data_IF_886036071801
#
_entry.id   IF_886036071801
#
_cell.length_a   1.000
_cell.length_b   1.000
_cell.length_c   1.000
_cell.angle_alpha   90.00
_cell.angle_beta   90.00
_cell.angle_gamma   90.00
#
_symmetry.space_group_name_H-M   'P 1'
#
loop_
_entity.id
_entity.type
_entity.pdbx_description
1 polymer ?
#
# COMPACT_ATOMS: atom_id res chain seq x y z
N UNK A 1 6.74 8.22 21.66
CA UNK A 1 5.77 7.62 20.87
C UNK A 1 5.06 9.24 20.10
N UNK A 2 5.67 10.56 20.36
CA UNK A 2 4.79 11.77 19.69
C UNK A 2 5.65 11.54 18.21
N UNK A 3 7.05 10.67 18.11
CA UNK A 3 7.56 11.08 16.63
C UNK A 3 7.02 10.01 15.87
N UNK A 4 6.23 8.72 16.29
CA UNK A 4 5.40 7.58 15.61
C UNK A 4 4.13 8.83 15.21
N UNK A 5 4.06 9.68 15.76
CA UNK A 5 2.90 9.99 15.10
C UNK A 5 2.54 10.89 14.67
N UNK A 6 3.73 11.90 14.59
CA UNK A 6 4.05 12.75 13.53
C UNK A 6 4.42 12.29 12.27
N UNK A 7 5.00 11.08 12.24
CA UNK A 7 5.10 9.98 10.95
C UNK A 7 3.88 9.95 9.85
N UNK A 8 2.89 9.44 11.12
CA UNK A 8 1.74 8.91 10.53
C UNK A 8 0.94 10.24 10.20
N UNK A 9 0.88 11.81 11.32
CA UNK A 9 0.09 12.47 10.34
C UNK A 9 0.40 13.51 9.33
N UNK A 10 2.03 13.01 8.98
CA UNK A 10 2.51 13.59 7.48
C UNK A 10 2.16 12.66 6.79
N UNK A 11 2.56 11.16 6.81
CA UNK A 11 1.65 10.15 5.95
C UNK A 11 0.40 10.43 5.41
N UNK A 12 -0.80 10.32 6.15
CA UNK A 12 -1.81 10.44 6.02
C UNK A 12 -2.45 11.67 5.32
N UNK A 13 -1.95 12.80 5.71
CA UNK A 13 -2.08 14.54 5.64
C UNK A 13 -1.66 14.35 4.21
N UNK A 14 -0.53 14.02 3.64
CA UNK A 14 -0.05 14.05 2.22
C UNK A 14 -0.87 13.00 1.22
N UNK A 15 -1.19 11.60 1.80
CA UNK A 15 -1.99 10.61 1.08
C UNK A 15 -3.30 11.25 0.89
N UNK A 16 -3.75 11.44 1.73
CA UNK A 16 -5.23 11.69 1.88
C UNK A 16 -5.21 13.50 0.61
N UNK A 17 -4.43 14.78 0.47
CA UNK A 17 -4.22 15.38 -0.28
C UNK A 17 -4.02 15.20 -1.91
N UNK A 18 -3.05 13.88 -2.04
CA UNK A 18 -3.10 13.13 -3.10
C UNK A 18 -4.30 12.21 -3.72
N UNK A 19 -5.01 11.48 -2.73
CA UNK A 19 -6.26 10.44 -2.78
C UNK A 19 -7.14 11.86 -3.39
N UNK A 20 -7.44 12.96 -2.89
CA UNK A 20 -8.39 13.67 -3.35
C UNK A 20 -8.28 14.42 -4.70
N UNK A 21 -6.88 14.72 -4.75
CA UNK A 21 -6.36 15.18 -6.17
C UNK A 21 -6.67 14.31 -7.40
N UNK A 22 -6.36 12.35 -7.02
CA UNK A 22 -6.81 11.40 -8.11
C UNK A 22 -8.22 11.06 -8.43
N UNK A 23 -8.92 11.44 -7.54
CA UNK A 23 -10.18 11.32 -7.25
C UNK A 23 -11.22 12.28 -8.45
N UNK A 24 -10.86 13.56 -7.89
CA UNK A 24 -10.98 14.75 -8.46
C UNK A 24 -10.90 14.59 -10.12
N UNK A 25 -9.46 14.80 -10.14
CA UNK A 25 -9.15 14.70 -11.50
C UNK A 25 -8.45 13.73 -12.66
N UNK A 26 -9.30 12.22 -12.16
CA UNK A 26 -9.03 11.20 -12.13
C UNK A 26 -9.13 11.31 -14.07
N UNK A 27 -10.38 11.60 -14.51
CA UNK A 27 -10.25 11.73 -15.90
C UNK A 27 -9.14 12.26 -16.62
N UNK A 28 -9.02 13.56 -16.09
CA UNK A 28 -7.53 14.48 -16.62
C UNK A 28 -6.77 13.98 -16.71
N UNK A 29 -6.26 13.28 -15.37
CA UNK A 29 -5.08 12.61 -14.92
C UNK A 29 -5.23 11.00 -16.28
N UNK A 30 -6.14 10.60 -16.18
CA UNK A 30 -6.11 9.10 -16.95
C UNK A 30 -5.28 10.09 -18.73
N UNK A 31 -6.53 10.97 -19.15
CA UNK A 31 -6.46 11.47 -20.66
C UNK A 31 -5.05 11.96 -21.29
N UNK A 32 -3.97 11.91 -19.87
CA UNK A 32 -2.90 12.54 -19.80
C UNK A 32 -1.64 11.47 -20.79
N UNK A 33 -2.42 10.27 -20.58
CA UNK A 33 -2.01 8.96 -21.39
C UNK A 33 -2.84 8.19 -22.31
N UNK A 34 -3.40 9.29 -22.69
CA UNK A 34 -4.70 8.81 -24.26
C UNK A 34 -3.20 9.03 -25.28
N UNK A 35 -3.41 7.46 -26.00
CA UNK A 35 -2.46 7.23 -27.72
C UNK A 35 -2.97 8.35 -28.42
N UNK A 36 -1.35 9.07 -29.05
CA UNK A 36 -2.22 9.78 -30.59
C UNK A 36 -3.42 9.17 -31.61
N UNK A 37 -3.86 8.01 -31.19
CA UNK A 37 -4.21 7.29 -32.58
C UNK A 37 -5.29 6.49 -31.59
N UNK A 38 -6.55 5.81 -32.01
CA UNK A 38 -7.30 4.68 -31.26
C UNK A 38 -8.39 4.71 -30.99
N UNK A 39 -9.00 4.22 -30.42
CA UNK A 39 -10.24 3.95 -29.68
C UNK A 39 -9.74 4.25 -27.21
N UNK A 40 -9.81 5.43 -27.13
CA UNK A 40 -9.46 5.60 -25.66
C UNK A 40 -10.17 5.13 -25.07
N UNK A 41 -11.53 5.05 -25.13
CA UNK A 41 -13.11 5.65 -24.42
C UNK A 41 -12.89 4.01 -23.56
N UNK A 42 -13.17 3.06 -23.49
CA UNK A 42 -12.76 1.93 -22.69
C UNK A 42 -11.69 1.75 -21.86
N UNK A 43 -10.76 2.11 -22.19
CA UNK A 43 -9.26 2.39 -21.51
C UNK A 43 -9.50 3.43 -20.67
N UNK A 44 -10.23 4.49 -20.67
CA UNK A 44 -9.96 5.66 -20.10
C UNK A 44 -11.28 5.59 -19.15
N UNK A 45 -12.56 4.73 -19.05
CA UNK A 45 -13.30 4.43 -18.37
C UNK A 45 -13.09 3.45 -16.87
N UNK A 46 -11.56 2.28 -17.56
CA UNK A 46 -11.44 1.49 -16.60
C UNK A 46 -10.39 2.07 -15.54
N UNK A 47 -9.50 2.71 -16.54
CA UNK A 47 -8.28 3.36 -15.69
C UNK A 47 -8.91 4.53 -14.92
N UNK A 48 -10.14 5.13 -14.94
CA UNK A 48 -10.64 6.19 -14.36
C UNK A 48 -11.78 5.69 -12.96
N UNK A 49 -11.99 4.35 -13.21
CA UNK A 49 -12.40 3.30 -12.14
C UNK A 49 -11.05 2.83 -11.08
N UNK A 50 -10.26 2.12 -11.79
CA UNK A 50 -8.95 1.97 -11.15
C UNK A 50 -8.13 3.16 -10.43
N UNK A 51 -8.57 4.40 -10.83
CA UNK A 51 -7.66 6.07 -10.01
C UNK A 51 -8.53 5.58 -8.54
N UNK A 52 -9.60 5.65 -8.39
CA UNK A 52 -10.48 5.22 -6.89
C UNK A 52 -9.92 4.85 -6.00
N UNK A 53 -9.66 3.44 -6.72
CA UNK A 53 -8.86 2.08 -6.39
C UNK A 53 -7.73 2.52 -5.74
N UNK A 54 -7.24 3.19 -6.39
CA UNK A 54 -5.47 3.64 -5.93
C UNK A 54 -5.72 4.27 -5.09
N UNK A 55 -6.45 5.53 -5.18
CA UNK A 55 -6.95 6.68 -3.70
C UNK A 55 -6.66 6.13 -2.71
N UNK A 56 -8.04 5.08 -2.73
CA UNK A 56 -7.83 4.36 -1.39
C UNK A 56 -6.58 3.71 -1.34
N UNK A 57 -5.87 2.60 -1.49
CA UNK A 57 -4.62 2.33 -0.95
C UNK A 57 -3.57 2.83 -1.12
N UNK A 58 -3.27 4.44 -1.36
CA UNK A 58 -2.36 5.25 -1.05
C UNK A 58 -2.51 5.52 0.21
N UNK A 59 -3.65 5.62 0.98
CA UNK A 59 -3.32 5.87 2.71
C UNK A 59 -3.22 4.57 3.10
N UNK A 60 -3.56 3.09 2.69
CA UNK A 60 -2.80 1.85 3.34
C UNK A 60 -1.21 1.79 3.35
N UNK A 61 -0.51 2.30 1.74
CA UNK A 61 0.95 2.62 1.45
C UNK A 61 1.07 3.58 2.83
N UNK A 62 0.45 4.97 2.58
CA UNK A 62 0.99 5.83 3.98
C UNK A 62 1.59 5.04 5.37
N UNK A 63 0.38 3.78 5.89
CA UNK A 63 0.40 3.33 6.92
C UNK A 63 1.24 2.17 6.71
N UNK A 64 1.77 1.52 5.73
CA UNK A 64 2.68 0.56 5.61
C UNK A 64 4.27 1.13 5.30
N UNK A 65 4.14 2.36 4.80
CA UNK A 65 5.64 3.29 4.88
C UNK A 65 5.82 3.74 6.11
N UNK A 66 5.39 3.95 7.02
CA UNK A 66 5.42 5.13 8.26
C UNK A 66 5.95 3.63 9.18
N UNK A 67 5.30 2.59 9.48
CA UNK A 67 4.93 1.28 10.45
C UNK A 67 6.22 0.94 10.16
N UNK A 68 6.46 0.41 8.64
CA UNK A 68 8.07 0.06 7.93
C UNK A 68 9.18 0.73 8.27
N UNK A 69 9.07 2.07 8.25
CA UNK A 69 10.05 2.91 8.68
C UNK A 69 10.24 2.76 10.19
N UNK A 70 9.73 3.04 11.34
CA UNK A 70 9.57 2.98 12.60
C UNK A 70 10.43 1.90 12.90
N UNK A 71 9.65 0.31 12.24
CA UNK A 71 10.07 -0.66 12.53
C UNK A 71 11.59 -1.07 12.15
N UNK A 72 12.28 -0.80 11.17
CA UNK A 72 13.30 -0.48 10.38
C UNK A 72 14.35 0.08 11.07
N UNK A 73 13.66 1.16 12.01
CA UNK A 73 14.53 2.21 12.80
C UNK A 73 14.62 1.71 14.38
N UNK A 74 13.87 0.93 14.42
CA UNK A 74 13.91 0.19 15.91
C UNK A 74 14.78 -0.99 16.07
N UNK A 75 15.42 -1.40 14.49
CA UNK A 75 16.43 -3.04 14.44
C UNK A 75 15.36 -4.17 13.82
N UNK A 76 14.11 -4.20 13.91
CA UNK A 76 13.47 -4.98 13.28
C UNK A 76 13.47 -5.33 12.21
N UNK A 77 14.13 -5.30 11.27
CA UNK A 77 14.58 -5.07 10.12
C UNK A 77 14.31 -6.68 9.47
N UNK A 78 14.69 -7.77 9.95
CA UNK A 78 14.42 -9.40 9.83
C UNK A 78 12.57 -9.41 9.62
N UNK A 79 11.83 -9.23 10.76
CA UNK A 79 10.75 -9.34 10.38
C UNK A 79 10.13 -8.90 9.49
N UNK A 80 10.31 -7.23 8.99
CA UNK A 80 9.53 -6.12 8.27
C UNK A 80 9.91 -7.23 6.96
N UNK A 81 11.52 -7.52 6.37
CA UNK A 81 11.85 -8.35 5.36
C UNK A 81 10.81 -9.79 4.89
N UNK A 82 10.58 -10.62 5.49
CA UNK A 82 9.99 -11.68 5.70
C UNK A 82 8.65 -11.61 5.08
N UNK A 83 7.99 -10.48 5.95
CA UNK A 83 6.54 -10.19 6.15
C UNK A 83 6.18 -9.65 5.43
N UNK A 84 6.91 -8.33 5.01
CA UNK A 84 6.63 -8.07 3.32
C UNK A 84 7.10 -8.73 1.95
N UNK A 85 7.96 -9.67 2.05
CA UNK A 85 8.56 -10.63 0.69
C UNK A 85 7.32 -11.92 0.67
N UNK A 86 6.56 -12.25 1.71
CA UNK A 86 5.55 -13.40 1.79
C UNK A 86 4.43 -12.70 1.28
N UNK A 87 3.92 -11.81 2.16
CA UNK A 87 2.57 -10.97 1.77
C UNK A 87 2.65 -10.48 0.71
N UNK A 88 3.57 -10.08 -0.50
CA UNK A 88 3.72 -9.75 -1.47
C UNK A 88 3.47 -11.12 -2.79
N UNK A 89 4.39 -12.42 -2.07
CA UNK A 89 4.35 -13.47 -2.83
C UNK A 89 3.00 -14.09 -2.85
N UNK A 90 2.30 -13.66 -1.93
CA UNK A 90 0.74 -14.49 -1.37
C UNK A 90 -0.31 -13.77 -2.48
N UNK A 91 0.29 -12.42 -2.66
CA UNK A 91 -0.79 -10.95 -3.58
C UNK A 91 -0.60 -11.40 -4.68
N UNK A 92 0.64 -12.32 -5.48
CA UNK A 92 1.17 -12.66 -6.69
C UNK A 92 0.70 -13.19 -6.75
N UNK A 93 -0.12 -14.94 -6.20
CA UNK A 93 -0.16 -15.99 -6.28
C UNK A 93 -1.73 -15.99 -6.48
N UNK A 94 -2.63 -14.93 -5.46
CA UNK A 94 -4.00 -14.29 -5.34
C UNK A 94 -4.17 -13.89 -6.67
N UNK A 95 -3.62 -12.92 -7.63
CA UNK A 95 -3.60 -12.09 -8.46
C UNK A 95 -3.70 -13.05 -9.66
N UNK A 96 -2.30 -13.85 -9.96
CA UNK A 96 -2.26 -15.11 -10.70
C UNK A 96 -3.67 -16.08 -10.41
N UNK A 97 -4.13 -16.38 -10.03
CA UNK A 97 -5.25 -17.25 -9.60
C UNK A 97 -6.55 -16.47 -10.42
N UNK A 98 -6.97 -15.51 -9.72
CA UNK A 98 -7.59 -14.22 -10.44
C UNK A 98 -8.01 -14.25 -11.63
N UNK A 99 -6.59 -13.72 -12.73
CA UNK A 99 -6.81 -13.48 -13.47
C UNK A 99 -6.20 -14.89 -14.83
N UNK A 100 -5.47 -15.78 -14.46
CA UNK A 100 -5.28 -16.49 -15.32
C UNK A 100 -5.94 -17.86 -14.89
N UNK A 101 -6.72 -18.25 -13.95
CA UNK A 101 -7.53 -19.84 -13.42
C UNK A 101 -8.97 -18.87 -13.35
N UNK A 102 -9.06 -18.21 -13.08
CA UNK A 102 -10.57 -17.96 -12.83
C UNK A 102 -11.35 -16.31 -14.15
N UNK A 103 -10.06 -16.45 -14.34
CA UNK A 103 -10.36 -15.05 -15.35
C UNK A 103 -11.57 -14.24 -15.07
N UNK A 104 -11.93 -13.63 -14.03
CA UNK A 104 -12.50 -12.40 -13.51
C UNK A 104 -12.80 -11.08 -13.74
N UNK A 105 -11.68 -10.85 -15.28
CA UNK A 105 -12.01 -9.49 -15.82
C UNK A 105 -11.03 -8.66 -15.13
N UNK A 106 -10.36 -7.48 -15.44
CA UNK A 106 -9.54 -6.48 -14.99
C UNK A 106 -10.02 -6.12 -13.76
N UNK A 107 -11.12 -5.35 -13.61
CA UNK A 107 -11.86 -4.72 -12.02
C UNK A 107 -12.05 -5.79 -11.30
N UNK A 108 -11.83 -7.18 -11.27
CA UNK A 108 -11.95 -7.96 -10.23
C UNK A 108 -10.53 -8.15 -9.29
N UNK A 109 -9.84 -8.44 -10.21
CA UNK A 109 -8.40 -8.27 -10.36
C UNK A 109 -7.87 -7.54 -9.73
N UNK A 110 -8.25 -5.79 -9.70
CA UNK A 110 -7.86 -4.74 -9.51
C UNK A 110 -8.65 -4.45 -7.90
N UNK A 111 -9.77 -4.94 -7.57
CA UNK A 111 -10.40 -4.86 -6.32
C UNK A 111 -9.78 -6.07 -5.53
N UNK A 112 -9.54 -7.10 -6.31
CA UNK A 112 -9.11 -7.85 -5.20
C UNK A 112 -7.66 -7.44 -4.81
N UNK A 113 -6.50 -6.59 -5.59
CA UNK A 113 -5.44 -6.04 -5.22
C UNK A 113 -5.32 -5.23 -4.32
N UNK A 114 -6.39 -4.14 -3.98
CA UNK A 114 -6.86 -2.89 -3.53
C UNK A 114 -6.67 -3.79 -1.98
N UNK A 115 -7.73 -4.90 -1.89
CA UNK A 115 -8.19 -5.29 -0.51
C UNK A 115 -7.13 -6.35 -0.47
N UNK A 116 -5.89 -6.85 -1.06
CA UNK A 116 -4.85 -7.65 -0.23
C UNK A 116 -3.56 -6.24 0.25
N UNK A 117 -3.58 -5.08 -0.53
CA UNK A 117 -2.46 -4.09 0.33
C UNK A 117 -3.51 -3.30 1.19
N UNK A 118 -4.95 -3.50 1.81
CA UNK A 118 -5.53 -3.16 2.63
C UNK A 118 -4.68 -3.91 3.95
N UNK A 119 -4.79 -5.53 3.57
CA UNK A 119 -4.21 -6.91 4.08
C UNK A 119 -2.88 -6.28 5.12
N UNK A 120 -2.07 -6.13 3.53
CA UNK A 120 -0.64 -6.26 4.29
C UNK A 120 -0.70 -4.67 5.27
N UNK A 121 -1.30 -3.83 5.21
CA UNK A 121 -1.46 -2.24 5.91
C UNK A 121 -1.77 -2.77 7.49
N UNK A 122 -3.05 -3.99 7.68
CA UNK A 122 -3.37 -4.47 8.49
C UNK A 122 -2.32 -5.26 9.53
N UNK A 123 -1.20 -6.02 8.80
CA UNK A 123 -0.54 -6.93 9.72
C UNK A 123 0.53 -5.53 10.02
N UNK A 124 1.15 -4.98 9.33
CA UNK A 124 1.81 -3.95 9.55
C UNK A 124 1.51 -3.05 11.19
N UNK A 125 -0.26 -2.38 10.61
CA UNK A 125 -0.36 -1.76 11.93
C UNK A 125 -0.29 -3.01 13.02
N UNK A 126 -0.61 -4.23 12.72
CA UNK A 126 -1.17 -4.94 14.07
C UNK A 126 0.58 -5.03 14.74
N UNK A 127 1.63 -5.74 13.86
CA UNK A 127 3.04 -5.79 14.27
C UNK A 127 3.38 -4.21 15.03
N UNK A 128 2.78 -2.77 14.51
CA UNK A 128 3.73 -2.44 15.06
C UNK A 128 2.42 -1.39 16.67
N UNK A 129 1.96 -2.26 17.03
CA UNK A 129 0.75 -2.71 18.48
C UNK A 129 1.47 -3.37 18.74
N UNK A 130 2.07 -4.55 18.73
CA UNK A 130 2.50 -5.34 19.62
C UNK A 130 3.79 -5.01 20.74
N UNK A 131 4.09 -5.60 21.43
CA UNK A 131 4.72 -4.87 22.69
C UNK A 131 6.09 -5.63 22.23
N UNK A 132 6.32 -6.34 21.10
CA UNK A 132 7.78 -7.38 20.92
C UNK A 132 8.48 -6.65 19.98
N UNK A 133 8.37 -5.40 19.68
CA UNK A 133 9.50 -4.33 18.95
C UNK A 133 9.90 -3.59 20.30
N UNK A 134 9.14 -3.18 21.36
CA UNK A 134 10.11 -2.58 22.19
C UNK A 134 10.45 -3.13 23.87
N UNK A 135 10.59 -4.46 23.26
CA UNK A 135 11.87 -5.55 24.34
C UNK A 135 12.81 -4.49 24.41
N UNK A 136 13.07 -4.50 25.90
CA UNK A 136 14.58 -3.58 26.07
C UNK A 136 15.52 -4.24 25.67
N UNK A 137 15.99 -5.51 25.62
CA UNK A 137 16.86 -6.52 24.98
C UNK A 137 17.06 -6.53 23.45
N UNK A 138 16.31 -5.81 22.85
CA UNK A 138 16.24 -5.35 21.20
C UNK A 138 16.88 -4.22 20.96
N UNK A 139 16.29 -3.27 22.08
CA UNK A 139 17.07 -1.52 22.05
C UNK A 139 18.79 -1.27 22.09
N UNK A 140 18.66 -2.23 23.36
CA UNK A 140 19.84 -2.48 23.95
C UNK A 140 21.18 -3.11 22.76
N UNK A 141 20.68 -3.94 21.85
CA UNK A 141 21.36 -4.53 21.14
C UNK A 141 22.07 -3.69 19.66
N UNK A 142 20.90 -2.58 19.46
CA UNK A 142 20.93 -1.69 18.75
C UNK A 142 21.88 -0.32 18.96
N UNK A 143 21.62 -0.26 19.99
CA UNK A 143 22.41 1.56 21.07
C UNK A 143 23.66 0.64 21.40
N UNK A 144 24.39 -0.97 21.21
CA UNK A 144 25.86 -0.44 21.93
C UNK A 144 26.84 -1.60 20.50
N UNK A 145 26.20 -1.29 19.41
CA UNK A 145 26.66 -0.58 17.99
C UNK A 145 27.09 0.91 18.01
#
# INVERSE_FOLDING_TARGET
DEVVTAGFVIGLSYSAVLAFIYITFRFSLVEMFAPPQGDFSEIRELAAFMMVGLSSYAMADAIIQVTGGVLRGAGDTRWLMYASVSLHWAMLVAQYFIIRVFELGPRVAWLAFVALIFAIAVVFALRLRGDRWRDEKVLEMVMVE
#
